data_IF_031981312575
#
_entry.id   IF_031981312575
#
_cell.length_a   1.000
_cell.length_b   1.000
_cell.length_c   1.000
_cell.angle_alpha   90.00
_cell.angle_beta   90.00
_cell.angle_gamma   90.00
#
_symmetry.space_group_name_H-M   'P 1'
#
loop_
_entity.id
_entity.type
_entity.pdbx_description
1 polymer ?
#
# COMPACT_ATOMS: atom_id res chain seq x y z
N UNK A 1 40.01 -4.38 -23.07
CA UNK A 1 39.71 -3.77 -23.80
C UNK A 1 41.03 -3.43 -24.67
N UNK A 2 41.07 -3.39 -26.00
CA UNK A 2 41.99 -3.32 -26.91
C UNK A 2 42.06 -2.75 -28.15
N UNK A 3 42.70 -1.85 -28.29
CA UNK A 3 42.59 -0.33 -29.31
C UNK A 3 43.73 -0.30 -29.96
N UNK A 4 43.92 -0.49 -31.86
CA UNK A 4 45.00 -0.47 -32.37
C UNK A 4 44.58 0.68 -33.45
N UNK A 5 45.42 0.93 -33.88
CA UNK A 5 45.42 2.46 -34.87
C UNK A 5 46.41 2.12 -36.17
N UNK A 6 46.38 2.29 -37.61
CA UNK A 6 47.34 2.26 -38.54
C UNK A 6 47.70 3.30 -38.46
N UNK A 7 48.46 3.58 -40.01
CA UNK A 7 49.39 5.04 -40.25
C UNK A 7 48.92 5.94 -41.59
N UNK A 8 47.44 5.63 -41.59
CA UNK A 8 47.11 6.46 -42.62
C UNK A 8 46.68 8.04 -42.52
N UNK A 9 45.45 7.95 -41.01
CA UNK A 9 44.90 9.22 -40.52
C UNK A 9 44.56 9.06 -38.91
N UNK A 10 44.92 9.99 -38.08
CA UNK A 10 44.33 10.44 -36.68
C UNK A 10 43.16 10.98 -36.19
N UNK A 11 42.03 10.32 -35.22
CA UNK A 11 41.26 11.47 -34.55
C UNK A 11 41.29 11.48 -33.20
N UNK A 12 40.73 12.09 -32.57
CA UNK A 12 40.50 12.19 -31.32
C UNK A 12 40.44 11.65 -30.25
N UNK A 13 40.52 10.19 -30.90
CA UNK A 13 40.19 9.25 -29.99
C UNK A 13 39.44 8.64 -29.17
N UNK A 14 39.15 7.95 -27.40
CA UNK A 14 38.14 7.71 -27.12
C UNK A 14 38.65 7.73 -25.43
N UNK A 15 37.41 8.50 -25.01
CA UNK A 15 37.39 8.35 -23.47
C UNK A 15 36.62 7.54 -23.12
N UNK A 16 37.22 6.63 -22.24
CA UNK A 16 36.72 5.57 -21.25
C UNK A 16 36.72 5.72 -19.83
N UNK A 17 35.46 5.47 -19.06
CA UNK A 17 35.10 6.25 -17.77
C UNK A 17 34.54 4.36 -17.18
N UNK A 18 35.25 4.38 -16.46
CA UNK A 18 35.58 2.98 -15.71
C UNK A 18 34.52 3.11 -14.58
N UNK A 19 33.52 2.75 -14.44
CA UNK A 19 32.95 2.53 -12.73
C UNK A 19 33.18 1.19 -12.09
N UNK A 20 33.45 1.03 -11.11
CA UNK A 20 33.98 0.01 -10.21
C UNK A 20 32.11 -0.43 -9.85
N UNK A 21 31.21 -1.25 -10.44
CA UNK A 21 30.38 -1.56 -9.73
C UNK A 21 30.43 -2.20 -8.69
N UNK A 22 29.60 -2.29 -7.42
CA UNK A 22 30.25 -3.12 -6.24
C UNK A 22 29.21 -4.47 -6.48
N UNK A 23 29.96 -5.24 -6.19
CA UNK A 23 29.57 -6.93 -6.41
C UNK A 23 29.53 -7.42 -4.65
N UNK A 24 29.04 -8.12 -3.57
CA UNK A 24 27.38 -8.05 -4.34
C UNK A 24 26.92 -6.51 -4.37
N UNK A 25 25.82 -6.12 -5.34
CA UNK A 25 25.67 -5.01 -5.25
C UNK A 25 24.64 -4.60 -3.72
N UNK A 26 24.33 -3.09 -3.51
CA UNK A 26 23.79 -2.70 -2.33
C UNK A 26 22.43 -3.71 -2.33
N UNK A 27 21.99 -3.70 -1.16
CA UNK A 27 20.99 -4.42 -1.07
C UNK A 27 19.74 -3.30 -1.05
N UNK A 28 18.67 -3.42 -1.82
CA UNK A 28 17.23 -2.40 -1.90
C UNK A 28 16.53 -2.58 -0.67
N UNK A 29 16.59 -3.32 -0.37
CA UNK A 29 15.35 -3.80 0.65
C UNK A 29 14.95 -2.62 1.39
N UNK A 30 13.63 -2.32 2.25
CA UNK A 30 13.09 -1.51 2.89
C UNK A 30 12.18 -2.18 3.96
N UNK A 31 11.98 -1.44 4.90
CA UNK A 31 10.88 -1.49 6.27
C UNK A 31 10.68 -0.49 6.46
N UNK A 32 9.64 -0.43 6.54
CA UNK A 32 8.62 0.91 6.86
C UNK A 32 7.15 -0.05 7.90
N UNK A 33 7.61 1.42 9.30
CA UNK A 33 6.36 1.02 10.27
C UNK A 33 6.06 1.81 10.70
N UNK A 34 6.21 3.12 10.10
CA UNK A 34 5.26 4.38 9.83
C UNK A 34 4.23 4.26 9.27
N UNK A 35 3.15 5.52 9.77
CA UNK A 35 1.94 5.61 9.26
C UNK A 35 1.99 6.18 8.14
N UNK A 36 3.12 6.42 7.59
CA UNK A 36 3.53 7.90 6.41
C UNK A 36 4.97 7.15 6.02
N UNK A 37 5.02 7.23 5.15
CA UNK A 37 6.06 6.78 4.35
C UNK A 37 6.45 6.99 2.67
N UNK A 38 7.90 7.36 2.25
CA UNK A 38 7.82 6.67 1.30
C UNK A 38 8.99 5.53 0.41
N UNK A 39 8.00 5.05 -0.55
CA UNK A 39 8.90 3.66 -0.66
C UNK A 39 9.20 3.96 -2.41
N UNK A 40 10.51 3.74 -2.75
CA UNK A 40 10.74 3.50 -4.21
C UNK A 40 11.39 2.58 -4.95
N UNK A 41 11.69 2.54 -6.22
CA UNK A 41 12.41 1.54 -6.25
C UNK A 41 13.93 2.43 -6.34
N UNK A 42 15.25 1.13 -6.21
CA UNK A 42 16.80 1.55 -6.32
C UNK A 42 16.60 2.62 -7.61
N UNK A 43 17.52 3.30 -6.82
CA UNK A 43 18.20 4.39 -7.32
C UNK A 43 17.47 5.66 -7.87
N UNK A 44 16.41 5.53 -7.84
CA UNK A 44 15.24 6.60 -7.97
C UNK A 44 15.53 8.27 -7.50
N UNK A 45 15.66 9.44 -8.38
CA UNK A 45 14.88 9.15 -9.86
C UNK A 45 15.75 8.67 -10.79
N UNK A 46 17.17 7.91 -10.55
CA UNK A 46 17.67 7.50 -11.75
C UNK A 46 17.16 6.06 -11.79
N UNK A 47 16.98 5.30 -13.45
CA UNK A 47 16.78 4.23 -13.86
C UNK A 47 16.96 3.00 -12.91
N UNK A 48 16.43 2.06 -12.48
CA UNK A 48 16.52 1.03 -11.58
C UNK A 48 17.76 0.38 -12.66
N UNK A 49 18.23 -0.62 -11.27
CA UNK A 49 19.18 -1.76 -12.42
C UNK A 49 18.39 -2.73 -13.34
N UNK A 50 18.89 -3.57 -13.84
CA UNK A 50 19.13 -4.80 -13.83
C UNK A 50 19.26 -5.77 -13.13
N UNK A 51 18.61 -7.25 -13.48
CA UNK A 51 18.69 -8.21 -12.67
C UNK A 51 18.06 -7.99 -11.06
N UNK A 52 17.76 -7.01 -10.46
CA UNK A 52 17.86 -6.59 -9.17
C UNK A 52 16.81 -7.43 -8.34
N UNK A 53 15.97 -7.79 -7.30
CA UNK A 53 15.65 -7.84 -6.34
C UNK A 53 15.60 -7.41 -5.42
N UNK A 54 13.75 -6.11 -5.04
CA UNK A 54 13.99 -5.71 -4.12
C UNK A 54 12.73 -6.09 -3.30
N UNK A 55 13.13 -6.02 -1.21
CA UNK A 55 12.14 -6.74 -0.37
C UNK A 55 11.39 -5.28 0.13
N UNK A 56 9.90 -5.08 0.31
CA UNK A 56 9.59 -4.26 0.79
C UNK A 56 8.39 -4.61 1.70
N UNK A 57 9.43 -4.63 3.16
CA UNK A 57 8.00 -5.55 4.10
C UNK A 57 7.31 -3.97 4.83
N UNK A 58 6.65 -3.60 5.12
CA UNK A 58 4.91 -3.00 5.54
C UNK A 58 4.85 -3.61 6.87
N UNK A 59 5.14 -2.89 8.57
CA UNK A 59 4.41 -3.83 9.45
C UNK A 59 3.43 -2.30 9.79
N UNK A 60 2.38 -2.81 10.48
CA UNK A 60 1.33 -2.29 10.44
C UNK A 60 1.77 -1.18 11.79
N UNK A 61 1.85 0.04 11.75
CA UNK A 61 2.10 0.84 13.17
C UNK A 61 1.29 0.75 14.03
N UNK A 62 -0.41 0.21 13.85
CA UNK A 62 -1.48 0.57 14.55
C UNK A 62 -2.31 -0.88 13.86
N UNK A 63 -2.31 -1.74 15.35
CA UNK A 63 -3.50 -3.39 14.92
C UNK A 63 -4.72 -2.64 14.10
N UNK A 64 -5.58 -1.39 14.27
CA UNK A 64 -6.72 -1.48 13.28
C UNK A 64 -6.21 -0.60 12.16
N UNK A 65 -4.68 -0.52 11.44
CA UNK A 65 -4.96 -0.66 10.20
C UNK A 65 -5.21 -1.56 9.20
N UNK A 66 -6.09 -1.52 8.30
CA UNK A 66 -6.75 -2.27 7.58
C UNK A 66 -6.33 -2.21 5.71
N UNK A 67 -5.55 -1.07 5.57
CA UNK A 67 -5.57 -0.83 4.00
C UNK A 67 -4.28 0.34 3.64
N UNK A 68 -3.60 -0.03 2.65
CA UNK A 68 -2.68 1.08 2.55
C UNK A 68 -2.93 1.59 1.06
N UNK A 69 -2.61 3.13 1.10
CA UNK A 69 -2.85 3.93 0.48
C UNK A 69 -1.72 4.52 -0.47
N UNK A 70 -1.87 4.25 -1.73
CA UNK A 70 -0.36 3.91 -2.34
C UNK A 70 -0.62 4.92 -3.01
N UNK A 71 -0.26 6.32 -2.85
CA UNK A 71 -0.29 7.33 -4.21
C UNK A 71 1.08 7.29 -5.09
N UNK A 72 0.58 7.23 -6.09
CA UNK A 72 1.58 7.20 -7.40
C UNK A 72 1.98 8.79 -7.44
N UNK A 73 3.86 8.85 -7.06
CA UNK A 73 4.64 10.16 -7.62
C UNK A 73 5.21 9.78 -8.85
N UNK A 74 5.42 9.06 -9.05
CA UNK A 74 5.95 8.23 -10.57
C UNK A 74 5.80 6.87 -10.35
N UNK A 75 5.48 6.17 -12.05
CA UNK A 75 5.47 4.71 -12.14
C UNK A 75 6.00 4.39 -13.58
N UNK A 76 7.32 4.12 -13.93
CA UNK A 76 7.31 3.60 -15.05
C UNK A 76 8.38 2.39 -15.19
N UNK A 77 7.81 1.18 -15.28
CA UNK A 77 8.48 -0.18 -15.07
C UNK A 77 8.20 -0.88 -16.50
N UNK A 78 8.95 -1.75 -17.21
CA UNK A 78 8.88 -2.05 -18.47
C UNK A 78 7.48 -3.03 -18.31
N UNK A 79 7.07 -2.48 -19.75
CA UNK A 79 6.00 -3.45 -20.02
C UNK A 79 5.62 -4.32 -21.03
N UNK A 80 5.13 -5.33 -20.33
CA UNK A 80 5.19 -7.08 -21.30
C UNK A 80 3.32 -7.52 -20.83
N UNK A 81 3.35 -8.10 -21.80
CA UNK A 81 1.40 -8.09 -21.83
C UNK A 81 1.06 -9.09 -20.19
N UNK A 82 1.81 -9.77 -19.51
CA UNK A 82 1.66 -10.15 -17.88
C UNK A 82 2.86 -10.04 -17.44
N UNK A 83 3.38 -8.63 -17.49
CA UNK A 83 4.32 -8.46 -16.47
C UNK A 83 5.30 -9.12 -15.57
N UNK A 84 5.94 -9.97 -16.73
CA UNK A 84 6.92 -11.12 -16.61
C UNK A 84 8.28 -10.60 -16.39
N UNK A 85 8.67 -9.54 -16.97
CA UNK A 85 10.16 -8.86 -17.41
C UNK A 85 10.40 -8.53 -15.99
N UNK A 86 9.87 -7.06 -15.90
CA UNK A 86 9.96 -6.30 -14.68
C UNK A 86 8.64 -5.84 -14.00
N UNK A 87 8.51 -6.20 -12.80
CA UNK A 87 7.33 -5.69 -12.00
C UNK A 87 7.47 -5.58 -11.00
N UNK A 88 6.84 -4.98 -9.98
CA UNK A 88 6.18 -4.67 -8.51
C UNK A 88 5.08 -5.44 -8.15
N UNK A 89 5.50 -6.53 -7.29
CA UNK A 89 4.34 -7.44 -6.81
C UNK A 89 3.74 -6.90 -5.74
N UNK A 90 2.69 -6.37 -5.82
CA UNK A 90 1.63 -5.94 -4.53
C UNK A 90 0.40 -6.49 -4.31
N UNK A 91 0.58 -7.81 -3.13
CA UNK A 91 -0.53 -8.69 -2.49
C UNK A 91 -0.50 -9.90 -3.68
N UNK A 92 0.39 -10.36 -4.55
CA UNK A 92 -0.62 -10.82 -5.52
C UNK A 92 -0.13 -10.25 -6.94
N UNK A 93 -0.73 -9.46 -6.87
CA UNK A 93 -0.79 -8.36 -8.05
C UNK A 93 0.20 -7.95 -8.62
N UNK A 94 0.98 -8.57 -9.79
CA UNK A 94 2.08 -7.57 -10.43
C UNK A 94 1.75 -6.49 -11.24
N UNK A 95 2.72 -5.29 -11.23
CA UNK A 95 2.76 -3.78 -11.58
C UNK A 95 3.32 -3.58 -12.66
N UNK A 96 3.42 -3.40 -13.87
CA UNK A 96 4.37 -2.88 -14.82
C UNK A 96 3.58 -1.70 -15.61
N UNK A 97 4.35 -1.04 -16.50
CA UNK A 97 3.84 -0.32 -17.51
C UNK A 97 3.98 1.17 -16.95
N UNK A 98 3.48 2.08 -17.47
CA UNK A 98 3.44 3.56 -16.53
C UNK A 98 2.26 3.98 -16.04
N UNK A 99 1.83 4.94 -14.74
CA UNK A 99 0.72 5.04 -13.97
C UNK A 99 0.75 6.60 -14.04
N UNK A 100 -0.32 6.86 -13.80
CA UNK A 100 -0.50 7.98 -13.81
C UNK A 100 -0.44 9.21 -12.36
N UNK A 101 0.50 10.22 -12.25
CA UNK A 101 1.05 10.52 -11.38
C UNK A 101 -0.39 11.50 -10.19
N UNK A 102 -0.82 10.69 -9.06
CA UNK A 102 -1.82 11.04 -8.29
C UNK A 102 -3.01 10.18 -8.21
N UNK A 103 -2.69 8.66 -8.71
CA UNK A 103 -3.19 7.86 -8.89
C UNK A 103 -3.20 6.59 -7.75
N UNK A 104 -4.09 6.27 -6.92
CA UNK A 104 -4.19 6.01 -5.24
C UNK A 104 -4.48 4.67 -6.10
N UNK A 105 -3.37 3.44 -5.55
CA UNK A 105 -3.70 2.05 -5.34
C UNK A 105 -4.20 1.96 -3.67
N UNK A 106 -5.60 1.32 -3.55
CA UNK A 106 -5.79 0.73 -2.31
C UNK A 106 -5.76 -0.69 -2.01
N UNK A 107 -4.80 -0.71 -1.24
CA UNK A 107 -4.43 -2.53 -1.41
C UNK A 107 -4.89 -2.54 0.50
N UNK A 108 -5.54 -3.99 0.47
CA UNK A 108 -6.26 -4.22 1.72
C UNK A 108 -4.98 -4.71 2.50
N UNK A 109 -4.63 -4.60 3.59
CA UNK A 109 -3.85 -4.75 4.66
C UNK A 109 -4.59 -5.40 6.24
N UNK A 110 -4.72 -6.85 5.65
CA UNK A 110 -5.04 -7.48 6.59
C UNK A 110 -4.67 -8.09 7.65
N UNK A 111 -3.09 -8.69 7.16
CA UNK A 111 -1.99 -9.16 7.91
C UNK A 111 -1.51 -8.32 9.13
N UNK A 112 -0.67 -8.66 9.86
CA UNK A 112 -0.17 -7.86 10.60
C UNK A 112 1.41 -6.93 9.52
N UNK A 113 1.92 -7.82 8.59
CA UNK A 113 2.51 -6.93 7.83
C UNK A 113 2.43 -7.74 7.00
N UNK A 114 2.81 -6.64 5.17
CA UNK A 114 2.79 -6.84 4.14
C UNK A 114 4.19 -7.02 3.06
N UNK A 115 4.32 -7.68 2.73
CA UNK A 115 5.97 -7.89 1.62
C UNK A 115 5.65 -7.25 0.33
N UNK A 116 6.49 -6.65 -0.43
CA UNK A 116 6.04 -6.17 -1.86
C UNK A 116 7.62 -6.53 -2.20
N UNK A 117 7.46 -6.86 -3.56
CA UNK A 117 8.65 -7.66 -4.22
C UNK A 117 8.41 -6.74 -5.25
N UNK A 118 9.55 -5.80 -5.66
CA UNK A 118 10.41 -5.36 -7.21
C UNK A 118 11.23 -6.13 -7.49
N UNK A 119 11.05 -6.70 -8.87
CA UNK A 119 11.99 -7.49 -9.79
C UNK A 119 12.33 -7.16 -10.72
N UNK A 120 13.47 -6.85 -11.09
CA UNK A 120 13.81 -6.61 -12.81
C UNK A 120 14.25 -7.51 -13.44
N UNK A 121 14.60 -7.90 -14.87
CA UNK A 121 15.42 -9.04 -15.59
C UNK A 121 16.59 -8.71 -16.25
N UNK A 122 16.90 -8.91 -17.09
CA UNK A 122 18.46 -8.54 -17.28
C UNK A 122 18.62 -7.89 -18.70
N UNK A 123 17.35 -7.26 -18.76
CA UNK A 123 17.25 -6.72 -20.03
C UNK A 123 15.99 -5.44 -19.86
N UNK A 124 16.63 -3.94 -20.67
CA UNK A 124 15.65 -2.86 -20.45
C UNK A 124 15.87 -2.69 -19.18
N UNK A 125 16.00 -1.11 -18.99
CA UNK A 125 15.49 -0.42 -17.36
C UNK A 125 14.93 0.65 -17.82
N UNK A 126 14.01 1.54 -16.81
CA UNK A 126 13.06 2.59 -16.87
C UNK A 126 13.50 3.16 -15.92
N UNK A 127 12.49 4.61 -15.84
CA UNK A 127 13.02 5.49 -14.82
C UNK A 127 12.40 4.85 -13.01
N UNK A 128 11.67 3.96 -13.20
CA UNK A 128 11.61 3.41 -11.97
C UNK A 128 9.71 3.69 -10.93
N UNK A 129 9.96 3.55 -9.74
CA UNK A 129 8.58 4.00 -9.17
C UNK A 129 8.99 5.22 -7.83
N UNK A 130 8.08 5.50 -7.55
CA UNK A 130 7.90 6.59 -6.35
C UNK A 130 6.62 6.50 -5.54
N UNK A 131 6.36 6.07 -4.70
CA UNK A 131 4.88 6.01 -3.98
C UNK A 131 5.11 6.55 -2.62
N UNK A 132 4.05 7.93 -2.61
CA UNK A 132 3.52 8.28 -0.55
C UNK A 132 2.74 7.23 -0.32
N UNK A 133 2.95 6.65 0.87
CA UNK A 133 2.16 5.52 0.70
C UNK A 133 1.81 6.09 2.82
N UNK A 134 0.51 5.34 2.59
CA UNK A 134 -0.75 6.24 3.92
C UNK A 134 -0.74 4.73 4.43
N UNK A 135 -0.75 4.43 5.81
CA UNK A 135 -1.42 3.38 6.52
C UNK A 135 -2.85 3.72 6.75
N UNK A 136 -3.69 2.97 6.35
CA UNK A 136 -5.08 3.57 6.93
C UNK A 136 -5.45 3.10 7.79
N UNK A 137 -6.44 3.51 8.94
CA UNK A 137 -6.95 2.91 10.25
C UNK A 137 -8.43 2.17 10.26
N UNK A 138 -9.10 1.07 9.79
CA UNK A 138 -10.13 0.92 9.81
C UNK A 138 -10.71 1.19 10.98
N UNK A 139 -12.20 2.00 11.40
CA UNK A 139 -12.70 1.33 12.11
C UNK A 139 -13.96 -0.01 11.90
N UNK A 140 -13.37 -0.49 13.32
CA UNK A 140 -14.12 -1.77 13.10
C UNK A 140 -15.87 -1.32 14.30
N UNK A 141 -15.77 0.00 14.53
CA UNK A 141 -16.63 0.07 15.35
C UNK A 141 -18.22 0.82 14.69
N UNK A 142 -18.53 0.84 13.47
CA UNK A 142 -19.52 1.74 12.57
C UNK A 142 -20.38 0.90 12.09
N UNK A 143 -20.36 -0.58 12.28
CA UNK A 143 -21.98 -1.20 11.13
C UNK A 143 -22.10 -1.93 12.45
N UNK A 144 -22.57 -1.88 13.63
CA UNK A 144 -23.01 -2.73 14.46
C UNK A 144 -24.45 -1.57 14.20
N UNK A 145 -25.51 -1.99 13.64
CA UNK A 145 -27.01 -1.65 14.16
C UNK A 145 -27.26 -1.17 15.59
N UNK A 146 -27.71 -0.40 16.37
CA UNK A 146 -27.78 -0.10 17.73
C UNK A 146 -28.86 -0.91 17.83
N UNK A 147 -29.66 -2.16 17.76
CA UNK A 147 -31.08 -2.78 17.97
C UNK A 147 -30.94 -2.60 20.07
N UNK A 148 -31.01 -1.30 20.26
CA UNK A 148 -31.83 -0.96 21.26
C UNK A 148 -33.14 -1.63 21.69
N UNK A 149 -33.00 -3.09 22.10
CA UNK A 149 -33.80 -3.48 22.85
C UNK A 149 -34.30 -3.32 23.82
N UNK A 150 -35.61 -2.48 23.54
CA UNK A 150 -36.83 -2.08 24.37
C UNK A 150 -37.72 -3.45 24.72
N UNK A 151 -37.32 -4.13 26.12
CA UNK A 151 -38.21 -5.06 26.64
C UNK A 151 -39.36 -4.62 26.83
N UNK A 152 -40.52 -4.44 26.34
CA UNK A 152 -41.90 -3.94 26.58
C UNK A 152 -42.43 -5.33 27.11
N UNK A 153 -42.78 -5.53 28.35
CA UNK A 153 -43.14 -6.37 29.62
C UNK A 153 -44.89 -6.07 29.36
N UNK A 154 -45.68 -6.57 28.71
CA UNK A 154 -46.83 -6.13 29.05
C UNK A 154 -47.25 -6.99 30.24
N UNK A 155 -47.44 -6.82 30.91
CA UNK A 155 -48.46 -7.64 32.19
C UNK A 155 -49.90 -6.88 32.12
N UNK A 156 -50.90 -8.44 31.97
CA UNK A 156 -52.27 -8.31 31.88
C UNK A 156 -52.23 -9.17 33.48
N UNK A 157 -53.13 -8.07 34.09
CA UNK A 157 -53.76 -8.76 35.19
C UNK A 157 -55.71 -8.33 35.50
N UNK A 158 -56.22 -9.18 34.99
CA UNK A 158 -57.58 -8.92 35.59
C UNK A 158 -58.18 -9.78 36.66
N UNK A 159 -58.97 -9.24 37.91
CA UNK A 159 -59.84 -9.64 38.20
C UNK A 159 -60.45 -8.28 39.80
N UNK A 160 -61.66 -7.67 39.73
CA UNK A 160 -61.90 -8.55 40.37
C UNK A 160 -62.12 -8.47 42.38
N UNK A 161 -62.78 -7.32 42.94
CA UNK A 161 -63.88 -7.30 43.20
C UNK A 161 -64.13 -6.25 44.51
N UNK A 162 -65.01 -5.41 44.55
CA UNK A 162 -66.21 -5.07 45.87
C UNK A 162 -66.10 -3.91 46.96
N UNK A 163 -66.73 -2.87 46.46
CA UNK A 163 -67.23 -1.57 47.75
C UNK A 163 -66.30 -0.90 48.52
N UNK A 164 -66.50 -0.12 49.20
CA UNK A 164 -67.57 0.88 49.79
C UNK A 164 -67.55 2.18 50.00
N UNK A 165 -69.05 3.15 50.08
CA UNK A 165 -69.78 3.84 49.97
C UNK A 165 -69.35 4.73 50.81
N UNK A 166 -68.77 6.60 50.99
CA UNK A 166 -70.17 7.13 52.03
C UNK A 166 -69.40 8.79 51.90
N UNK A 167 -70.30 9.41 50.93
CA UNK A 167 -70.47 10.89 51.99
C UNK A 167 -69.95 12.13 51.55
N UNK A 168 -70.79 12.79 51.01
CA UNK A 168 -70.31 14.23 50.81
C UNK A 168 -70.19 15.51 52.27
N UNK A 169 -69.81 16.62 51.96
CA UNK A 169 -70.89 17.81 52.22
C UNK A 169 -70.31 18.64 50.74
N UNK A 170 -71.42 19.66 50.06
CA UNK A 170 -72.17 20.75 50.85
C UNK A 170 -71.50 22.25 50.60
N UNK A 171 -72.20 22.77 49.23
CA UNK A 171 -71.79 24.56 49.07
C UNK A 171 -70.50 25.24 49.59
N UNK A 172 -70.37 25.64 48.29
CA UNK A 172 -70.83 27.11 48.10
C UNK A 172 -70.92 27.59 46.68
#
# INVERSE_FOLDING_TARGET
MSFHSDNETRGLGYMVTVVQQECPLPTCDGTFDKPDFVMSSPNYPLPYDNGRTCTYTVHKYHPSVCRLLMKVIAFDVEEDPHCGSDFLNVGGDRLCGVMTEGQILDISFLNSTMVMEFQSDHVTTRDGFQFNVHQELCDLSTSAPIYTSELHTSVAETTTDVNVSTLTPTVQ
#
